data_IF_904695285146
#
_entry.id   IF_904695285146
#
_cell.length_a   1.000
_cell.length_b   1.000
_cell.length_c   1.000
_cell.angle_alpha   90.00
_cell.angle_beta   90.00
_cell.angle_gamma   90.00
#
_symmetry.space_group_name_H-M   'P 1'
#
loop_
_entity.id
_entity.type
_entity.pdbx_description
1 polymer ?
#
# COMPACT_ATOMS: atom_id res chain seq x y z
N UNK A 1 -10.88 11.66 64.84
CA UNK A 1 -12.02 11.20 63.25
C UNK A 1 -11.37 11.28 62.09
N UNK A 2 -11.19 10.21 61.58
CA UNK A 2 -10.85 9.65 59.72
C UNK A 2 -11.46 10.44 58.98
N UNK A 3 -10.17 10.93 58.31
CA UNK A 3 -10.36 11.76 56.83
C UNK A 3 -10.01 10.78 56.01
N UNK A 4 -10.78 9.92 55.08
CA UNK A 4 -9.91 9.17 54.11
C UNK A 4 -10.73 9.58 52.78
N UNK A 5 -9.60 9.32 51.68
CA UNK A 5 -9.69 9.21 50.33
C UNK A 5 -10.25 10.39 49.46
N UNK A 6 -10.15 10.80 48.12
CA UNK A 6 -9.93 10.32 47.26
C UNK A 6 -9.03 10.77 45.57
N UNK A 7 -7.67 9.99 45.47
CA UNK A 7 -7.62 10.52 44.52
C UNK A 7 -7.77 9.20 43.43
N UNK A 8 -8.81 9.72 42.63
CA UNK A 8 -9.43 8.94 40.80
C UNK A 8 -8.07 9.55 40.24
N UNK A 9 -6.91 8.59 39.76
CA UNK A 9 -6.52 8.62 38.52
C UNK A 9 -7.05 8.15 37.22
N UNK A 10 -7.72 9.04 36.68
CA UNK A 10 -8.58 8.95 35.07
C UNK A 10 -7.23 8.46 34.41
N UNK A 11 -7.55 7.43 33.86
CA UNK A 11 -6.59 7.16 32.45
C UNK A 11 -7.33 6.97 31.46
N UNK A 12 -6.83 8.06 30.65
CA UNK A 12 -7.32 8.05 29.38
C UNK A 12 -6.92 7.55 28.33
N UNK A 13 -7.25 6.42 27.96
CA UNK A 13 -6.34 5.72 26.85
C UNK A 13 -6.41 6.55 25.30
N UNK A 14 -5.58 6.97 24.64
CA UNK A 14 -5.39 7.29 23.44
C UNK A 14 -5.62 6.23 22.57
N UNK A 15 -6.60 5.52 22.09
CA UNK A 15 -6.87 5.18 20.70
C UNK A 15 -6.38 5.39 19.90
N UNK A 16 -5.02 5.07 18.90
CA UNK A 16 -4.60 5.92 17.80
C UNK A 16 -5.43 4.81 16.76
N UNK A 17 -5.96 5.92 16.26
CA UNK A 17 -7.01 5.48 14.66
C UNK A 17 -5.42 5.17 14.04
N UNK A 18 -5.62 3.99 12.88
CA UNK A 18 -4.80 3.87 11.73
C UNK A 18 -5.13 5.12 10.86
N UNK A 19 -3.99 5.71 10.28
CA UNK A 19 -4.00 6.86 9.26
C UNK A 19 -3.38 5.89 7.98
N UNK A 20 -4.45 6.17 6.88
CA UNK A 20 -3.64 5.78 5.85
C UNK A 20 -2.61 6.30 5.00
N UNK A 21 -1.89 5.69 4.34
CA UNK A 21 -0.97 6.71 4.21
C UNK A 21 -0.91 5.82 2.80
N UNK A 22 0.37 6.78 1.95
CA UNK A 22 0.87 6.06 0.75
C UNK A 22 2.13 4.91 1.54
N UNK A 23 1.72 4.01 0.82
CA UNK A 23 2.56 2.67 0.92
C UNK A 23 4.26 2.51 -0.18
N UNK A 24 3.40 2.74 -1.02
CA UNK A 24 4.28 2.94 -2.23
C UNK A 24 3.85 3.92 -3.59
N UNK A 25 4.97 4.27 -4.65
CA UNK A 25 4.57 5.48 -4.97
C UNK A 25 5.73 4.55 -6.24
N UNK A 26 5.36 5.20 -7.77
CA UNK A 26 5.66 5.36 -8.43
C UNK A 26 5.64 5.85 -10.16
N UNK A 27 5.92 6.95 -10.11
CA UNK A 27 5.57 8.25 -11.04
C UNK A 27 5.49 8.02 -12.41
N UNK A 28 4.34 8.61 -12.75
CA UNK A 28 4.40 7.89 -14.56
C UNK A 28 5.50 9.18 -14.81
N UNK A 29 6.49 8.89 -16.56
CA UNK A 29 7.23 9.07 -16.85
C UNK A 29 6.64 9.83 -17.94
N UNK A 30 5.31 9.75 -18.42
CA UNK A 30 4.94 10.55 -20.11
C UNK A 30 5.45 9.78 -21.08
N UNK A 31 6.13 8.42 -21.09
CA UNK A 31 7.09 8.12 -22.13
C UNK A 31 6.40 7.01 -23.15
N UNK A 32 5.66 5.91 -22.18
CA UNK A 32 4.92 5.24 -22.89
C UNK A 32 4.01 4.01 -22.26
N UNK A 33 3.06 3.14 -22.43
CA UNK A 33 2.66 2.41 -22.01
C UNK A 33 1.97 1.21 -22.15
N UNK A 34 1.91 0.11 -21.45
CA UNK A 34 1.40 -1.20 -21.74
C UNK A 34 0.26 -1.82 -21.64
N UNK A 35 -0.56 -2.27 -23.08
CA UNK A 35 -1.85 -2.75 -22.90
C UNK A 35 -2.50 -3.54 -22.05
N UNK A 36 -3.18 -3.45 -21.21
CA UNK A 36 -3.97 -4.30 -20.25
C UNK A 36 -5.41 -5.09 -20.42
N UNK A 37 -5.55 -4.88 -21.89
CA UNK A 37 -6.72 -5.30 -22.60
C UNK A 37 -6.70 -7.02 -22.40
N UNK A 38 -5.87 -7.29 -22.55
CA UNK A 38 -5.84 -8.74 -22.52
C UNK A 38 -5.21 -9.50 -20.88
N UNK A 39 -6.09 -10.11 -20.85
CA UNK A 39 -5.52 -11.13 -19.28
C UNK A 39 -4.50 -12.18 -19.81
N UNK A 40 -3.61 -12.70 -19.09
CA UNK A 40 -3.05 -11.83 -17.69
C UNK A 40 -2.03 -10.60 -17.77
N UNK A 41 -2.40 -9.93 -18.82
CA UNK A 41 -1.03 -9.51 -20.00
C UNK A 41 -0.34 -8.74 -19.16
N UNK A 42 -0.29 -7.72 -18.07
CA UNK A 42 0.88 -7.05 -17.54
C UNK A 42 0.88 -6.76 -15.77
N UNK A 43 2.14 -6.93 -15.16
CA UNK A 43 2.41 -7.07 -13.77
C UNK A 43 3.61 -6.18 -13.84
N UNK A 44 3.39 -5.56 -12.42
CA UNK A 44 4.50 -4.84 -11.65
C UNK A 44 4.82 -5.52 -10.54
N UNK A 45 6.36 -5.18 -9.97
CA UNK A 45 6.42 -5.20 -8.53
C UNK A 45 6.37 -4.29 -7.77
N UNK A 46 6.37 -4.65 -6.60
CA UNK A 46 6.34 -3.34 -5.18
C UNK A 46 6.72 -4.29 -4.05
N UNK A 47 7.39 -3.01 -3.09
CA UNK A 47 8.29 -3.62 -2.10
C UNK A 47 7.14 -2.83 -0.80
N UNK A 48 6.87 -3.71 0.26
CA UNK A 48 6.53 -3.62 1.75
C UNK A 48 7.71 -3.96 2.67
N UNK A 49 8.18 -2.70 3.39
CA UNK A 49 8.81 -2.62 4.45
C UNK A 49 7.98 -2.70 5.70
N UNK A 50 6.94 -2.48 5.96
CA UNK A 50 6.00 -3.04 7.45
C UNK A 50 4.72 -3.66 6.88
N UNK A 51 3.94 -4.44 8.05
CA UNK A 51 2.82 -4.74 7.54
C UNK A 51 2.17 -3.81 6.92
N UNK A 52 1.10 -3.89 6.07
CA UNK A 52 0.07 -2.73 5.67
C UNK A 52 -1.27 -3.63 5.05
N UNK A 53 -2.59 -3.24 5.39
CA UNK A 53 -3.91 -3.18 4.89
C UNK A 53 -3.78 -2.60 3.53
N UNK A 54 -3.30 -3.07 2.40
CA UNK A 54 -3.92 -1.88 1.61
C UNK A 54 -5.29 -2.02 1.20
N UNK A 55 -5.37 -0.18 1.15
CA UNK A 55 -6.66 0.10 1.27
C UNK A 55 -7.23 1.10 -0.52
N UNK A 56 -6.04 1.43 -0.85
CA UNK A 56 -6.34 1.81 -2.22
C UNK A 56 -4.94 1.60 -3.42
N UNK A 57 -5.33 1.56 -4.62
CA UNK A 57 -4.71 1.75 -5.83
C UNK A 57 -4.89 3.10 -6.84
N UNK A 58 -4.12 3.27 -7.30
CA UNK A 58 -4.25 4.45 -7.99
C UNK A 58 -2.71 3.76 -9.16
N UNK A 59 -3.46 3.63 -10.55
CA UNK A 59 -2.69 3.27 -11.30
C UNK A 59 -2.80 4.52 -12.82
N UNK A 60 -1.68 5.05 -13.56
CA UNK A 60 -1.95 5.49 -14.54
C UNK A 60 -2.08 5.31 -15.70
N UNK A 61 -3.30 5.60 -16.31
CA UNK A 61 -3.54 5.00 -17.65
C UNK A 61 -3.56 6.10 -19.08
N UNK A 62 -3.32 5.61 -19.85
CA UNK A 62 -3.14 6.20 -21.33
C UNK A 62 -4.16 5.55 -22.34
N UNK A 63 -5.20 6.38 -22.94
CA UNK A 63 -6.37 6.46 -23.99
C UNK A 63 -5.91 7.37 -25.20
N UNK A 64 -6.40 6.36 -25.82
CA UNK A 64 -6.94 7.67 -26.90
C UNK A 64 -8.12 8.58 -27.15
N UNK A 65 -8.14 9.29 -27.64
CA UNK A 65 -9.14 10.63 -27.16
C UNK A 65 -10.61 10.71 -27.23
N UNK A 66 -10.49 9.73 -28.18
CA UNK A 66 -12.30 9.44 -28.63
C UNK A 66 -12.76 8.30 -27.25
N UNK A 67 -11.94 7.91 -26.82
CA UNK A 67 -12.36 6.61 -25.49
C UNK A 67 -12.59 7.27 -24.02
N UNK A 68 -13.77 6.47 -23.55
CA UNK A 68 -13.37 6.98 -22.29
C UNK A 68 -13.13 6.13 -21.23
N UNK A 69 -12.27 5.64 -19.69
CA UNK A 69 -12.14 5.37 -18.96
C UNK A 69 -13.12 3.97 -18.80
N UNK A 70 -12.96 2.86 -19.19
CA UNK A 70 -13.32 1.42 -17.84
C UNK A 70 -13.91 2.19 -16.61
N UNK A 71 -14.79 1.31 -16.33
CA UNK A 71 -15.69 2.23 -15.12
C UNK A 71 -14.95 0.62 -13.94
N UNK A 72 -14.35 -0.22 -14.71
CA UNK A 72 -13.89 -1.31 -13.69
C UNK A 72 -12.80 -1.35 -14.37
N UNK A 73 -11.97 -2.47 -13.11
CA UNK A 73 -10.57 -2.72 -13.73
C UNK A 73 -10.21 -4.14 -12.33
N UNK A 74 -9.87 -5.22 -13.44
CA UNK A 74 -10.04 -6.58 -12.70
C UNK A 74 -7.70 -6.29 -12.45
N UNK A 75 -7.93 -7.00 -11.22
CA UNK A 75 -6.67 -6.48 -10.47
C UNK A 75 -6.67 -8.14 -9.77
N UNK A 76 -5.05 -8.24 -9.56
CA UNK A 76 -4.39 -9.25 -9.10
C UNK A 76 -3.43 -9.04 -8.15
N UNK A 77 -2.80 -9.52 -7.07
CA UNK A 77 -2.00 -9.42 -6.07
C UNK A 77 -1.50 -10.73 -6.05
N UNK A 78 -0.52 -10.66 -6.60
CA UNK A 78 0.88 -12.18 -6.58
C UNK A 78 1.83 -11.85 -5.16
N UNK A 79 1.99 -13.56 -4.83
CA UNK A 79 3.30 -13.49 -4.13
C UNK A 79 4.85 -13.37 -5.04
N UNK A 80 5.94 -12.79 -4.80
CA UNK A 80 7.25 -13.02 -5.50
C UNK A 80 7.43 -13.96 -5.36
N UNK A 81 7.88 -14.93 -6.85
CA UNK A 81 8.03 -16.20 -7.04
C UNK A 81 9.72 -15.67 -7.61
N UNK A 82 10.71 -15.52 -6.84
CA UNK A 82 11.85 -14.89 -7.44
C UNK A 82 12.44 -13.95 -8.01
N UNK A 83 11.75 -13.13 -8.13
CA UNK A 83 12.19 -11.65 -9.00
C UNK A 83 10.64 -11.82 -10.07
N UNK A 84 9.55 -12.75 -10.10
CA UNK A 84 8.78 -13.13 -11.03
C UNK A 84 7.22 -13.14 -10.31
N UNK A 85 6.23 -13.12 -10.67
CA UNK A 85 4.37 -13.12 -10.54
C UNK A 85 4.39 -14.52 -9.81
N UNK A 86 4.29 -15.03 -8.69
CA UNK A 86 3.98 -16.35 -8.02
C UNK A 86 2.74 -16.72 -7.86
N UNK A 87 2.21 -17.30 -6.86
CA UNK A 87 1.04 -17.54 -6.68
C UNK A 87 0.05 -16.27 -6.60
N UNK A 88 -1.08 -16.37 -6.81
CA UNK A 88 -2.56 -15.13 -6.52
C UNK A 88 -2.57 -15.26 -4.98
N UNK A 89 -2.33 -14.24 -4.22
CA UNK A 89 -2.95 -13.98 -2.81
C UNK A 89 -4.35 -13.63 -2.90
N UNK A 90 -4.75 -12.72 -3.63
CA UNK A 90 -5.60 -11.66 -3.44
C UNK A 90 -5.82 -11.74 -5.12
N UNK A 91 -7.31 -11.82 -5.32
CA UNK A 91 -8.11 -11.04 -6.93
C UNK A 91 -9.11 -10.34 -6.43
N UNK A 92 -9.58 -9.55 -7.72
CA UNK A 92 -11.41 -9.06 -7.51
C UNK A 92 -11.23 -8.19 -9.11
N UNK A 93 -12.35 -7.82 -8.64
CA UNK A 93 -12.76 -6.38 -9.60
C UNK A 93 -12.84 -5.51 -9.18
N UNK A 94 -12.76 -4.11 -9.31
CA UNK A 94 -13.33 -2.80 -8.44
C UNK A 94 -13.46 -1.58 -9.69
N UNK A 95 -14.51 -1.30 -9.31
CA UNK A 95 -14.52 0.27 -9.54
C UNK A 95 -14.20 1.20 -9.30
N UNK A 96 -13.60 1.47 -10.50
CA UNK A 96 -12.62 3.04 -11.04
C UNK A 96 -13.05 4.09 -10.82
N UNK A 97 -11.97 5.05 -10.41
CA UNK A 97 -12.85 6.80 -10.86
C UNK A 97 -11.40 7.09 -11.22
N UNK A 98 -11.75 7.58 -12.21
CA UNK A 98 -11.26 8.35 -13.62
C UNK A 98 -10.90 9.78 -13.25
N UNK A 99 -9.66 9.91 -12.80
CA UNK A 99 -9.12 11.67 -12.78
C UNK A 99 -8.40 11.58 -14.60
N UNK A 100 -8.55 13.02 -15.36
CA UNK A 100 -8.22 13.19 -16.09
C UNK A 100 -6.75 14.41 -15.75
N UNK A 101 -5.48 14.03 -16.29
CA UNK A 101 -4.62 14.26 -15.75
C UNK A 101 -4.33 15.80 -16.92
N UNK A 102 -4.24 14.98 -17.92
CA UNK A 102 -3.69 15.78 -19.48
C UNK A 102 -3.59 15.09 -20.28
N UNK A 103 -3.04 16.04 -21.43
CA UNK A 103 -2.10 15.31 -22.61
C UNK A 103 -1.03 14.47 -22.61
N UNK A 104 -1.04 13.11 -22.73
CA UNK A 104 0.28 12.54 -22.56
C UNK A 104 1.44 13.26 -23.26
N UNK A 105 2.82 13.26 -23.34
CA UNK A 105 3.72 14.07 -23.51
C UNK A 105 4.08 13.50 -24.80
N UNK A 106 4.39 11.80 -24.74
CA UNK A 106 4.73 11.51 -26.22
C UNK A 106 3.86 11.31 -26.83
N UNK A 107 4.06 10.96 -28.55
CA UNK A 107 3.14 10.94 -29.30
C UNK A 107 2.47 12.30 -29.90
N UNK A 108 3.31 13.29 -29.46
CA UNK A 108 2.51 14.73 -30.09
C UNK A 108 1.53 15.08 -29.11
N UNK A 109 1.33 14.25 -28.02
CA UNK A 109 -0.18 14.92 -27.13
C UNK A 109 -1.48 14.25 -27.78
N UNK A 110 -1.26 13.19 -28.21
CA UNK A 110 -2.18 12.91 -29.14
C UNK A 110 -3.14 11.70 -27.96
N UNK A 111 -2.27 11.13 -27.17
CA UNK A 111 -3.23 10.39 -26.38
C UNK A 111 -3.47 11.12 -24.67
N UNK A 112 -4.31 10.54 -24.16
CA UNK A 112 -4.77 11.36 -22.78
C UNK A 112 -4.34 10.28 -21.68
N UNK A 113 -3.67 11.27 -20.95
CA UNK A 113 -3.57 10.26 -19.20
C UNK A 113 -4.63 10.77 -18.33
N UNK A 114 -4.86 9.66 -17.81
CA UNK A 114 -5.74 9.24 -16.92
C UNK A 114 -5.62 9.19 -15.42
N UNK A 115 -5.30 9.12 -13.98
CA UNK A 115 -5.66 8.88 -12.85
C UNK A 115 -6.78 7.90 -12.45
N UNK A 116 -6.32 6.30 -11.93
CA UNK A 116 -7.53 5.36 -12.07
C UNK A 116 -7.17 4.83 -10.60
N UNK A 117 -7.82 5.97 -9.42
CA UNK A 117 -8.24 4.84 -8.70
C UNK A 117 -9.04 4.10 -8.05
N UNK A 118 -8.96 2.63 -7.35
CA UNK A 118 -9.53 2.03 -7.21
C UNK A 118 -9.34 1.93 -5.76
N UNK A 119 -10.55 1.00 -5.16
CA UNK A 119 -10.48 0.70 -3.38
C UNK A 119 -10.57 -1.23 -3.75
N UNK A 120 -9.54 -1.63 -3.11
CA UNK A 120 -9.14 -2.88 -1.90
C UNK A 120 -9.05 -3.27 -0.37
N UNK A 121 -8.87 -4.47 -0.02
CA UNK A 121 -8.87 -4.45 1.39
C UNK A 121 -7.70 -6.16 1.51
N UNK A 122 -6.49 -5.69 1.20
CA UNK A 122 -5.66 -6.86 1.46
C UNK A 122 -4.80 -7.03 2.20
N UNK A 123 -4.42 -7.36 3.19
CA UNK A 123 -3.71 -7.25 4.32
C UNK A 123 -2.47 -8.21 4.13
N UNK A 124 -1.23 -7.20 4.34
CA UNK A 124 0.15 -8.27 3.59
C UNK A 124 1.29 -7.94 4.41
N UNK A 125 1.89 -9.26 4.35
CA UNK A 125 3.37 -8.50 5.53
C UNK A 125 3.88 -7.95 5.22
N UNK A 126 5.40 -7.70 5.50
CA UNK A 126 6.64 -6.78 4.66
C UNK A 126 7.11 -8.28 3.93
N UNK A 127 7.01 -7.29 2.72
CA UNK A 127 7.72 -8.40 1.18
C UNK A 127 7.86 -7.68 -0.04
N UNK A 128 7.87 -8.58 -0.63
CA UNK A 128 7.85 -8.02 -2.42
C UNK A 128 6.76 -8.60 -3.01
N UNK A 129 6.04 -8.09 -3.89
CA UNK A 129 4.39 -8.58 -4.26
C UNK A 129 4.37 -7.92 -5.60
N UNK A 130 3.55 -8.57 -6.29
CA UNK A 130 3.42 -7.98 -7.59
C UNK A 130 1.81 -7.78 -8.00
N UNK A 131 1.64 -6.52 -8.54
CA UNK A 131 0.41 -6.11 -8.94
C UNK A 131 0.10 -6.46 -10.68
N UNK A 132 -0.93 -7.08 -10.63
CA UNK A 132 -0.66 -7.44 -12.06
C UNK A 132 -2.72 -6.69 -12.00
N UNK A 133 -2.88 -6.21 -13.61
CA UNK A 133 -4.04 -5.24 -13.95
C UNK A 133 -4.81 -6.03 -15.26
N UNK A 134 -5.77 -6.26 -15.31
CA UNK A 134 -6.31 -6.17 -16.89
C UNK A 134 -7.72 -5.35 -16.81
N UNK A 135 -8.05 -5.14 -17.82
CA UNK A 135 -9.28 -3.97 -18.25
C UNK A 135 -10.38 -5.39 -18.95
N UNK A 136 -11.51 -5.01 -18.43
CA UNK A 136 -12.76 -5.98 -18.82
C UNK A 136 -12.93 -6.13 -20.08
N UNK A 137 -12.74 -7.56 -20.87
CA UNK A 137 -12.87 -7.74 -21.94
C UNK A 137 -14.69 -7.54 -22.63
N UNK A 138 -15.32 -7.07 -23.31
CA UNK A 138 -14.27 -5.72 -24.23
C UNK A 138 -14.27 -4.43 -23.90
N UNK A 139 -12.97 -3.89 -23.61
CA UNK A 139 -12.63 -2.85 -22.66
C UNK A 139 -12.13 -1.60 -24.07
N UNK A 140 -12.67 -0.68 -24.42
CA UNK A 140 -11.54 0.78 -24.83
C UNK A 140 -9.89 -0.09 -24.64
N UNK A 141 -9.46 0.45 -25.48
CA UNK A 141 -7.66 0.14 -25.39
C UNK A 141 -7.58 1.04 -24.56
N UNK A 142 -6.73 0.20 -23.12
CA UNK A 142 -6.14 1.02 -22.07
C UNK A 142 -4.80 0.20 -22.07
N UNK A 143 -3.83 1.40 -21.88
CA UNK A 143 -2.56 1.45 -21.93
C UNK A 143 -2.39 1.61 -20.29
N UNK A 144 -1.90 0.93 -19.27
CA UNK A 144 -0.90 1.30 -18.14
C UNK A 144 0.75 1.67 -18.62
N UNK A 145 0.48 3.05 -18.25
CA UNK A 145 1.98 3.91 -18.06
C UNK A 145 2.34 3.58 -17.34
N UNK A 146 4.13 3.88 -17.98
CA UNK A 146 5.51 3.52 -18.14
C UNK A 146 6.06 4.15 -17.08
N UNK A 147 7.01 4.53 -15.70
CA UNK A 147 7.67 4.76 -14.68
C UNK A 147 9.19 5.35 -14.80
N UNK A 148 9.52 6.16 -14.39
CA UNK A 148 11.23 6.32 -14.57
C UNK A 148 11.92 6.34 -13.72
N UNK A 149 11.18 5.59 -12.55
CA UNK A 149 12.25 5.14 -11.08
C UNK A 149 11.99 3.80 -10.96
N UNK A 150 13.10 3.09 -11.05
CA UNK A 150 13.28 1.32 -10.30
C UNK A 150 12.86 1.76 -8.58
N UNK A 151 11.50 1.45 -8.73
CA UNK A 151 11.21 2.04 -7.34
C UNK A 151 10.79 0.80 -6.98
N UNK A 152 10.44 -0.15 -7.95
CA UNK A 152 10.37 -1.65 -7.86
C UNK A 152 11.62 -2.61 -7.12
N UNK A 153 11.84 -3.90 -7.06
CA UNK A 153 12.57 -4.70 -7.00
C UNK A 153 13.44 -5.25 -8.15
N UNK A 154 12.42 -5.54 -9.11
CA UNK A 154 12.44 -6.01 -10.30
C UNK A 154 11.97 -5.03 -11.11
N UNK A 155 12.27 -5.39 -12.37
CA UNK A 155 11.41 -4.74 -13.67
C UNK A 155 10.23 -5.29 -13.97
N UNK A 156 9.33 -4.79 -14.59
CA UNK A 156 7.70 -5.07 -15.07
C UNK A 156 7.22 -6.40 -15.37
N UNK A 157 6.59 -7.15 -15.79
CA UNK A 157 6.60 -8.26 -16.46
C UNK A 157 5.88 -8.38 -17.33
N UNK A 158 5.37 -7.99 -18.19
CA UNK A 158 4.87 -8.09 -19.68
C UNK A 158 4.64 -9.20 -20.32
N UNK A 159 3.67 -10.08 -20.50
CA UNK A 159 3.40 -11.11 -20.86
C UNK A 159 3.61 -10.53 -22.52
N UNK A 160 4.40 -11.15 -23.28
CA UNK A 160 4.52 -11.04 -24.46
C UNK A 160 5.80 -9.60 -24.30
N UNK A 161 5.99 -9.03 -23.95
CA UNK A 161 6.87 -7.79 -23.95
C UNK A 161 8.25 -7.90 -23.52
N UNK A 162 9.77 -7.04 -23.62
CA UNK A 162 10.79 -6.66 -23.04
C UNK A 162 9.72 -5.69 -21.36
N UNK A 163 10.37 -6.86 -20.33
CA UNK A 163 9.88 -6.60 -19.00
C UNK A 163 10.94 -5.78 -18.68
N UNK A 164 11.61 -4.38 -19.17
CA UNK A 164 12.35 -3.60 -18.47
C UNK A 164 11.92 -2.36 -18.15
N UNK A 165 11.02 -2.41 -18.41
CA UNK A 165 10.08 -0.70 -17.57
C UNK A 165 9.37 -1.04 -16.26
N UNK A 166 9.52 -0.50 -15.33
CA UNK A 166 8.77 -0.41 -14.52
C UNK A 166 6.94 0.52 -15.20
N UNK A 167 6.12 0.26 -13.78
CA UNK A 167 4.98 0.67 -14.41
C UNK A 167 4.63 1.79 -13.52
N UNK A 168 3.71 2.84 -13.63
CA UNK A 168 3.12 3.89 -12.91
C UNK A 168 2.06 3.77 -12.02
N UNK A 169 2.40 3.39 -10.81
CA UNK A 169 1.03 2.88 -9.86
C UNK A 169 1.49 4.12 -8.55
N UNK A 170 0.68 4.02 -7.69
CA UNK A 170 0.59 4.21 -6.37
C UNK A 170 -0.27 2.98 -5.30
N UNK A 171 0.69 3.00 -4.27
CA UNK A 171 -0.51 2.27 -3.36
C UNK A 171 -0.83 2.68 -1.95
N UNK A 172 -1.96 2.96 -1.52
CA UNK A 172 -2.50 3.48 -0.18
C UNK A 172 -2.65 2.20 0.85
N UNK A 173 -1.88 2.45 1.85
CA UNK A 173 -2.70 1.24 2.89
C UNK A 173 -2.68 1.72 4.61
N UNK A 174 -3.66 1.13 5.34
CA UNK A 174 -3.20 1.26 6.68
C UNK A 174 -1.89 0.58 7.42
N UNK A 175 -0.45 1.25 7.56
CA UNK A 175 0.54 0.65 8.13
C UNK A 175 -0.23 0.72 9.49
N UNK A 176 0.01 -0.77 10.27
CA UNK A 176 0.00 -1.00 11.43
C UNK A 176 1.59 -0.71 12.15
N UNK A 177 1.46 0.53 12.47
CA UNK A 177 1.92 1.16 13.82
C UNK A 177 2.65 -0.18 14.53
N UNK A 178 3.74 -0.28 15.22
CA UNK A 178 3.92 -1.21 16.08
C UNK A 178 3.60 -0.76 16.93
N UNK A 179 3.16 -0.23 17.71
CA UNK A 179 2.93 0.25 19.03
C UNK A 179 3.85 -0.18 20.38
N UNK A 180 4.88 0.53 20.42
CA UNK A 180 5.42 0.08 21.44
C UNK A 180 4.94 -0.27 22.36
N UNK A 181 4.93 -1.25 23.35
CA UNK A 181 4.30 -1.89 24.62
C UNK A 181 4.35 -0.64 25.54
N UNK A 182 3.06 -0.05 25.83
CA UNK A 182 2.60 0.79 26.60
C UNK A 182 3.90 1.33 27.93
N UNK A 183 4.38 2.37 28.04
CA UNK A 183 5.24 2.37 29.38
C UNK A 183 4.59 2.15 29.94
N UNK A 184 3.53 1.64 30.00
CA UNK A 184 2.71 1.27 31.36
C UNK A 184 3.26 0.12 31.77
N UNK A 185 4.12 -1.20 31.33
CA UNK A 185 4.56 -2.33 31.49
C UNK A 185 5.92 -1.81 32.39
N UNK A 186 6.62 -0.79 31.91
CA UNK A 186 7.92 0.04 31.92
C UNK A 186 7.67 0.39 33.40
N UNK A 187 6.33 1.21 33.92
CA UNK A 187 6.29 1.92 35.06
C UNK A 187 5.68 1.15 35.90
N UNK A 188 5.22 -0.01 35.42
CA UNK A 188 4.51 -1.06 36.54
C UNK A 188 5.82 -1.95 37.08
N UNK A 189 6.87 -2.27 36.20
CA UNK A 189 8.13 -3.12 36.21
C UNK A 189 9.17 -1.82 36.89
N UNK A 190 9.20 -1.11 36.83
CA UNK A 190 9.51 0.27 37.94
C UNK A 190 9.57 0.55 39.06
N UNK A 191 7.42 0.45 38.97
CA UNK A 191 6.92 0.83 40.43
C UNK A 191 7.20 -0.53 41.25
N UNK A 192 7.21 -2.03 40.87
CA UNK A 192 7.53 -3.00 41.12
C UNK A 192 9.19 -3.33 42.23
N UNK A 193 10.01 -2.45 41.02
CA UNK A 193 11.36 -2.60 41.77
C UNK A 193 11.85 -1.81 42.46
N UNK A 194 10.93 -0.40 42.74
CA UNK A 194 11.52 0.59 43.71
C UNK A 194 10.77 -0.29 45.08
N UNK A 195 9.43 -0.76 45.34
CA UNK A 195 9.04 -1.06 46.31
C UNK A 195 9.21 -2.05 46.80
N UNK A 196 9.99 -3.10 45.85
CA UNK A 196 11.03 -4.10 46.26
C UNK A 196 12.16 -3.49 46.72
N UNK A 197 12.94 -2.81 46.42
CA UNK A 197 14.06 -2.08 47.07
C UNK A 197 13.77 -1.49 48.47
N UNK A 198 12.76 -0.64 48.52
CA UNK A 198 12.17 -0.27 49.25
C UNK A 198 11.97 -1.11 50.90
N UNK A 199 11.41 -2.05 50.34
CA UNK A 199 10.81 -3.29 51.37
C UNK A 199 12.06 -4.21 51.95
N UNK A 200 13.41 -4.61 50.97
CA UNK A 200 14.70 -4.81 50.92
C UNK A 200 15.26 -3.93 52.36
N UNK A 201 15.39 -2.52 52.48
CA UNK A 201 15.40 -2.21 53.22
C UNK A 201 15.22 -1.92 54.80
N UNK A 202 13.93 -1.64 54.90
CA UNK A 202 13.59 -1.81 56.24
C UNK A 202 14.09 -3.47 56.90
N UNK A 203 13.93 -4.48 56.11
CA UNK A 203 14.20 -5.90 56.64
C UNK A 203 15.72 -6.04 57.31
N UNK A 204 16.55 -4.99 57.20
CA UNK A 204 18.33 -4.98 57.09
C UNK A 204 18.44 -4.08 58.65
N UNK A 205 17.25 -3.72 59.70
CA UNK A 205 17.67 -2.57 60.75
C UNK A 205 17.59 -3.33 62.00
N UNK A 206 18.55 -3.86 62.86
CA UNK A 206 18.83 -4.44 63.84
C UNK A 206 17.59 -3.72 64.61
#
# INVERSE_FOLDING_TARGET
MRRYLHLGAILAGLVATPATAQVYSNPTNGLDGWSIDVAPGVFDDFRLTAPVTLTSVRYFALMVPTLTPTSFVAWTIYANAAGSPGAALATGTAATAATYVGPFPAYGGYFKSWAMDFSLSVPLAPGIYWLGLAAPSPSPVMYWETANVYAGSAPARIVGGPGDTDLAFELRGDVRAVVPEPATLLLVGAGLALVAGLARRRSTLP
#
